data_IF_825756141985
#
_entry.id   IF_825756141985
#
_cell.length_a   1.000
_cell.length_b   1.000
_cell.length_c   1.000
_cell.angle_alpha   90.00
_cell.angle_beta   90.00
_cell.angle_gamma   90.00
#
_symmetry.space_group_name_H-M   'P 1'
#
loop_
_entity.id
_entity.type
_entity.pdbx_description
1 polymer ?
#
# COMPACT_ATOMS: atom_id res chain seq x y z
N UNK A 1 -16.42 -5.17 10.38
CA UNK A 1 -17.01 -3.95 9.72
C UNK A 1 -16.34 -4.23 7.95
N UNK A 2 -17.63 -4.25 7.02
CA UNK A 2 -17.10 -4.31 6.15
C UNK A 2 -16.76 -3.60 4.93
N UNK A 3 -15.62 -3.37 4.69
CA UNK A 3 -14.69 -2.24 3.94
C UNK A 3 -14.13 -2.18 2.67
N UNK A 4 -14.84 -1.51 2.01
CA UNK A 4 -14.57 -1.56 0.73
C UNK A 4 -13.16 -0.50 -0.02
N UNK A 5 -12.00 -1.09 -0.29
CA UNK A 5 -10.40 -0.29 -0.49
C UNK A 5 -10.50 -0.14 -2.14
N UNK A 6 -9.63 0.52 -1.83
CA UNK A 6 -8.84 1.14 -3.66
C UNK A 6 -7.86 1.96 -3.19
N UNK A 7 -7.40 0.95 -4.68
CA UNK A 7 -5.52 1.48 -4.86
C UNK A 7 -5.30 2.28 -6.09
N UNK A 8 -4.46 3.40 -6.69
CA UNK A 8 -4.50 4.09 -7.44
C UNK A 8 -3.56 4.69 -7.69
N UNK A 9 -2.47 4.50 -6.43
CA UNK A 9 -1.32 5.58 -5.98
C UNK A 9 -0.10 5.56 -7.40
N UNK A 10 -0.11 4.12 -8.23
CA UNK A 10 1.18 3.59 -9.18
C UNK A 10 0.63 3.50 -10.27
N UNK A 11 1.18 2.33 -10.85
CA UNK A 11 0.75 2.24 -12.17
C UNK A 11 -0.36 0.66 -11.84
N UNK A 12 0.09 -0.30 -10.96
CA UNK A 12 -1.11 -1.19 -10.90
C UNK A 12 -2.56 -0.14 -10.20
N UNK A 13 -3.71 -0.86 -10.74
CA UNK A 13 -4.71 -0.77 -10.29
C UNK A 13 -5.57 -1.76 -9.05
N UNK A 14 -6.28 -1.17 -8.09
CA UNK A 14 -6.97 -2.26 -7.58
C UNK A 14 -8.02 -1.98 -6.68
N UNK A 15 -9.07 -3.24 -6.28
CA UNK A 15 -10.05 -2.81 -5.20
C UNK A 15 -10.21 -4.12 -4.32
N UNK A 16 -10.47 -4.03 -3.11
CA UNK A 16 -10.55 -5.60 -2.29
C UNK A 16 -11.59 -4.81 -1.60
N UNK A 17 -12.36 -5.90 -1.05
CA UNK A 17 -13.19 -6.29 0.22
C UNK A 17 -12.67 -6.89 1.05
N UNK A 18 -12.56 -6.36 2.34
CA UNK A 18 -12.14 -6.84 3.79
C UNK A 18 -12.94 -6.89 4.86
N UNK A 19 -13.56 -7.71 5.49
CA UNK A 19 -13.66 -7.98 6.87
C UNK A 19 -13.29 -8.62 7.88
N UNK A 20 -13.59 -7.71 8.92
CA UNK A 20 -12.20 -8.15 10.32
C UNK A 20 -11.46 -9.03 9.98
N UNK A 21 -10.54 -7.81 9.30
CA UNK A 21 -8.83 -8.56 9.42
C UNK A 21 -8.85 -9.69 8.05
N UNK A 22 -10.04 -10.05 7.64
CA UNK A 22 -10.04 -11.36 6.73
C UNK A 22 -9.98 -10.37 4.90
N UNK A 23 -9.52 -10.60 4.01
CA UNK A 23 -10.06 -10.36 2.85
C UNK A 23 -10.91 -11.46 1.88
N UNK A 24 -12.18 -10.92 1.87
CA UNK A 24 -13.23 -11.60 1.08
C UNK A 24 -13.40 -11.16 -0.18
N UNK A 25 -12.69 -10.63 -1.00
CA UNK A 25 -12.31 -10.67 -2.38
C UNK A 25 -11.48 -9.58 -2.67
N UNK A 26 -10.26 -9.71 -3.78
CA UNK A 26 -9.40 -9.00 -4.54
C UNK A 26 -9.56 -8.78 -5.93
N UNK A 27 -9.49 -7.80 -6.81
CA UNK A 27 -9.02 -7.48 -7.98
C UNK A 27 -7.87 -6.51 -8.32
N UNK A 28 -6.80 -7.28 -9.00
CA UNK A 28 -5.61 -6.59 -9.01
C UNK A 28 -5.22 -6.59 -10.72
N UNK A 29 -5.08 -5.56 -10.71
CA UNK A 29 -4.72 -5.18 -13.09
C UNK A 29 -3.24 -4.40 -12.72
N UNK A 30 -2.48 -5.19 -13.13
CA UNK A 30 -1.10 -4.08 -13.30
C UNK A 30 -1.09 -4.44 -15.13
N UNK A 31 -1.40 -3.35 -15.55
CA UNK A 31 -1.39 -3.20 -17.12
C UNK A 31 -1.67 -1.60 -17.66
N UNK A 32 -1.10 -1.25 -18.66
CA UNK A 32 -0.51 0.39 -18.72
C UNK A 32 -2.46 0.63 -19.51
N UNK A 33 -3.20 0.75 -18.35
CA UNK A 33 -4.54 1.52 -19.12
C UNK A 33 -5.05 2.58 -17.45
N UNK A 34 -5.85 3.54 -18.12
CA UNK A 34 -6.18 4.29 -17.13
C UNK A 34 -7.18 4.51 -16.31
N UNK A 35 -6.47 4.13 -14.58
CA UNK A 35 -7.67 3.89 -13.73
C UNK A 35 -9.18 4.36 -13.61
N UNK A 36 -8.95 5.90 -14.71
CA UNK A 36 -10.60 6.16 -14.36
C UNK A 36 -11.15 5.24 -15.31
N UNK A 37 -10.92 4.32 -16.18
CA UNK A 37 -11.60 3.47 -16.65
C UNK A 37 -11.45 2.18 -16.59
N UNK A 38 -10.82 1.88 -15.50
CA UNK A 38 -10.57 0.45 -14.64
C UNK A 38 -10.97 0.39 -13.89
N UNK A 39 -10.91 1.53 -12.62
CA UNK A 39 -11.69 1.52 -11.35
C UNK A 39 -12.88 0.86 -11.22
N UNK A 40 -13.90 1.50 -11.61
CA UNK A 40 -15.30 1.31 -11.47
C UNK A 40 -15.78 -0.15 -11.96
N UNK A 41 -15.26 -0.50 -13.15
CA UNK A 41 -15.84 -2.20 -13.37
C UNK A 41 -14.87 -2.88 -12.31
N UNK A 42 -13.88 -2.56 -11.97
CA UNK A 42 -12.94 -3.30 -11.11
C UNK A 42 -13.89 -3.47 -9.62
N UNK A 43 -14.26 -2.73 -8.95
CA UNK A 43 -14.96 -2.29 -7.95
C UNK A 43 -16.60 -3.02 -7.70
N UNK A 44 -17.18 -3.26 -9.05
CA UNK A 44 -18.36 -3.97 -9.56
C UNK A 44 -17.74 -5.36 -9.30
N UNK A 45 -17.42 -6.08 -9.88
CA UNK A 45 -16.60 -7.55 -10.33
C UNK A 45 -16.12 -7.66 -8.71
N UNK A 46 -15.37 -6.95 -7.70
CA UNK A 46 -14.56 -7.36 -6.56
C UNK A 46 -15.93 -7.71 -6.05
N UNK A 47 -16.83 -6.86 -5.61
CA UNK A 47 -17.90 -6.86 -4.97
C UNK A 47 -19.20 -8.36 -5.95
N UNK A 48 -19.12 -8.57 -6.63
CA UNK A 48 -19.53 -9.55 -7.12
C UNK A 48 -18.88 -11.12 -6.84
N UNK A 49 -17.72 -10.51 -6.48
CA UNK A 49 -16.61 -11.55 -6.24
C UNK A 49 -16.85 -12.02 -5.19
N UNK A 50 -16.60 -11.31 -4.13
CA UNK A 50 -17.60 -11.16 -2.28
C UNK A 50 -18.84 -11.78 -1.75
N UNK A 51 -19.75 -11.63 -3.12
CA UNK A 51 -21.40 -11.94 -3.36
C UNK A 51 -21.92 -10.80 -2.67
N UNK A 52 -21.38 -9.73 -2.19
CA UNK A 52 -21.62 -8.80 -1.63
C UNK A 52 -22.52 -7.54 -2.74
N UNK A 53 -23.50 -6.67 -2.23
CA UNK A 53 -23.75 -5.41 -2.58
C UNK A 53 -23.30 -3.75 -2.40
N UNK A 54 -23.44 -3.18 -2.95
CA UNK A 54 -22.52 -1.92 -2.38
C UNK A 54 -23.34 -1.37 -1.28
N UNK A 55 -24.70 -1.96 -0.59
CA UNK A 55 -24.80 -1.21 0.44
C UNK A 55 -24.69 -2.08 1.41
N UNK A 56 -23.84 -3.43 1.45
CA UNK A 56 -23.36 -4.42 2.45
C UNK A 56 -22.18 -3.64 2.70
N UNK A 57 -21.56 -2.31 2.09
CA UNK A 57 -20.21 -2.09 2.83
C UNK A 57 -20.71 -0.75 3.63
N UNK A 58 -19.68 -0.69 4.70
CA UNK A 58 -19.88 0.28 5.88
C UNK A 58 -18.93 0.82 6.12
N UNK A 59 -17.93 0.77 4.87
CA UNK A 59 -16.54 1.89 5.13
C UNK A 59 -15.51 2.02 3.78
N UNK A 60 -15.09 2.96 3.32
CA UNK A 60 -14.49 3.00 2.18
C UNK A 60 -13.40 3.82 2.69
N UNK A 61 -11.93 2.75 2.40
CA UNK A 61 -10.48 3.21 2.14
C UNK A 61 -9.83 3.26 0.83
N UNK A 62 -8.96 4.58 0.95
CA UNK A 62 -8.25 4.55 -0.37
C UNK A 62 -6.83 5.01 0.23
N UNK A 63 -5.73 4.72 -0.62
CA UNK A 63 -4.73 5.50 -0.27
C UNK A 63 -4.61 6.84 -0.61
N UNK A 64 -3.77 7.50 0.06
CA UNK A 64 -3.94 9.11 -0.13
C UNK A 64 -2.77 9.47 -0.36
N UNK A 65 -2.11 8.72 -1.29
CA UNK A 65 -0.59 9.11 -1.00
C UNK A 65 0.75 8.51 0.09
N UNK A 66 2.27 8.50 -0.45
CA UNK A 66 2.55 9.16 -1.52
C UNK A 66 2.04 8.36 -3.16
N UNK A 67 2.42 8.80 -3.83
CA UNK A 67 2.39 8.43 -5.19
C UNK A 67 2.01 9.11 -6.34
N UNK A 68 1.37 8.57 -7.55
CA UNK A 68 0.87 8.70 -8.96
C UNK A 68 -0.18 10.27 -8.57
N UNK A 69 0.07 11.83 -8.62
CA UNK A 69 -0.72 12.61 -8.35
C UNK A 69 -2.08 12.64 -8.86
N UNK A 70 -2.40 11.92 -10.37
CA UNK A 70 -3.44 11.97 -11.19
C UNK A 70 -4.21 10.57 -10.41
N UNK A 71 -3.42 9.18 -10.47
CA UNK A 71 -4.16 8.14 -9.75
C UNK A 71 -4.83 8.22 -8.27
N UNK A 72 -3.80 9.08 -7.26
CA UNK A 72 -4.51 9.21 -6.21
C UNK A 72 -5.96 10.27 -6.29
N UNK A 73 -5.88 11.02 -7.16
CA UNK A 73 -6.93 11.94 -6.90
C UNK A 73 -8.30 11.09 -7.94
N UNK A 74 -7.97 10.18 -8.58
CA UNK A 74 -9.17 9.17 -9.26
C UNK A 74 -9.45 8.53 -8.08
N UNK A 75 -8.60 7.60 -7.32
CA UNK A 75 -9.23 6.75 -6.53
C UNK A 75 -9.52 7.76 -5.11
N UNK A 76 -9.48 8.75 -4.43
CA UNK A 76 -10.22 10.19 -3.70
C UNK A 76 -11.76 10.11 -3.96
N UNK A 77 -11.54 10.56 -5.57
CA UNK A 77 -13.28 11.12 -6.46
C UNK A 77 -13.82 10.09 -5.98
N UNK A 78 -13.75 8.83 -6.94
CA UNK A 78 -14.32 7.34 -6.87
C UNK A 78 -14.68 7.37 -4.91
N UNK A 79 -13.93 7.26 -4.22
CA UNK A 79 -13.82 6.64 -3.15
C UNK A 79 -14.89 7.94 -2.40
N UNK A 80 -14.94 9.17 -2.54
CA UNK A 80 -15.96 10.39 -1.75
C UNK A 80 -17.10 9.93 -2.74
N UNK A 81 -17.26 9.66 -4.43
CA UNK A 81 -18.42 9.57 -4.98
C UNK A 81 -19.18 8.48 -4.28
N UNK A 82 -18.80 7.26 -3.85
CA UNK A 82 -19.20 5.76 -3.62
C UNK A 82 -19.80 6.20 -1.96
N UNK A 83 -18.73 7.24 -1.41
CA UNK A 83 -19.38 7.27 -0.14
C UNK A 83 -20.57 8.55 -0.04
N UNK A 84 -20.61 9.01 -0.72
CA UNK A 84 -21.10 10.69 -0.51
C UNK A 84 -23.32 9.91 -0.16
N UNK A 85 -23.53 8.93 -1.28
CA UNK A 85 -25.53 8.75 -1.04
C UNK A 85 -25.48 7.85 -0.30
N UNK A 86 -24.63 7.26 0.67
CA UNK A 86 -24.89 6.48 2.09
C UNK A 86 -24.06 7.33 3.08
N UNK A 87 -23.80 8.42 2.65
CA UNK A 87 -22.52 8.87 4.25
C UNK A 87 -21.68 7.88 4.79
N UNK A 88 -21.37 6.70 4.08
CA UNK A 88 -20.16 6.32 4.67
C UNK A 88 -18.64 6.33 5.27
N UNK A 89 -18.70 6.94 6.76
CA UNK A 89 -17.03 6.61 6.64
C UNK A 89 -15.70 6.53 5.86
N UNK A 90 -14.82 7.13 5.33
CA UNK A 90 -14.04 7.21 4.93
C UNK A 90 -12.66 7.38 5.62
N UNK A 91 -11.80 6.27 5.37
CA UNK A 91 -10.46 5.90 5.76
C UNK A 91 -9.22 6.65 4.64
N UNK A 92 -8.76 7.60 4.95
CA UNK A 92 -7.35 7.65 3.97
C UNK A 92 -5.93 7.01 4.83
N UNK A 93 -5.21 6.27 4.11
CA UNK A 93 -3.99 5.36 3.92
C UNK A 93 -3.17 5.51 3.32
N UNK A 94 -1.81 6.03 4.08
CA UNK A 94 -0.69 6.20 3.60
C UNK A 94 -0.15 4.72 2.34
N UNK A 95 0.07 5.67 1.33
CA UNK A 95 0.49 4.10 0.48
C UNK A 95 1.41 3.40 0.70
N UNK A 96 2.96 3.95 1.60
CA UNK A 96 4.06 3.29 2.41
C UNK A 96 3.85 2.22 3.31
N UNK A 97 2.78 2.93 4.41
CA UNK A 97 2.35 2.00 5.66
C UNK A 97 1.65 0.96 4.68
N UNK A 98 0.16 0.91 3.99
CA UNK A 98 -0.40 0.12 3.17
C UNK A 98 0.47 -1.21 2.74
N UNK A 99 1.50 -0.86 2.20
CA UNK A 99 2.25 -2.09 1.87
C UNK A 99 2.94 -2.83 3.22
N UNK A 100 3.16 -2.22 4.12
CA UNK A 100 3.77 -3.04 4.78
C UNK A 100 2.86 -4.64 5.32
N UNK A 101 1.50 -4.23 5.63
CA UNK A 101 0.72 -5.41 5.20
C UNK A 101 0.89 -6.69 4.76
N UNK A 102 1.67 -6.06 3.31
CA UNK A 102 1.94 -7.50 2.63
C UNK A 102 3.08 -8.07 3.30
N UNK A 103 3.54 -7.62 3.97
CA UNK A 103 4.69 -8.75 5.02
C UNK A 103 4.16 -8.61 6.26
N UNK A 104 2.65 -8.34 6.76
CA UNK A 104 2.73 -8.54 8.13
C UNK A 104 2.74 -10.04 8.74
N UNK A 105 3.49 -10.93 8.29
CA UNK A 105 3.65 -12.43 8.56
C UNK A 105 4.99 -12.54 8.98
N UNK A 106 5.82 -11.72 8.25
CA UNK A 106 6.84 -11.69 8.58
C UNK A 106 7.76 -10.54 9.16
N UNK A 107 8.51 -11.77 10.30
CA UNK A 107 9.74 -10.80 10.91
C UNK A 107 10.71 -9.84 10.00
N UNK A 108 10.47 -8.76 9.94
CA UNK A 108 11.83 -7.77 9.21
C UNK A 108 11.36 -6.30 9.25
N UNK A 109 12.56 -6.08 8.95
CA UNK A 109 12.54 -4.04 8.69
C UNK A 109 12.03 -3.96 7.13
N UNK A 110 11.01 -2.98 6.81
CA UNK A 110 10.52 -2.77 5.75
C UNK A 110 10.53 -1.39 5.55
N UNK A 111 11.27 -1.55 3.89
CA UNK A 111 11.48 0.01 3.96
C UNK A 111 10.86 -0.40 2.34
N UNK A 112 9.35 0.77 2.98
CA UNK A 112 8.42 0.96 1.62
C UNK A 112 9.42 2.18 0.67
N UNK A 113 9.00 1.99 -0.62
CA UNK A 113 9.81 3.03 -1.58
C UNK A 113 9.23 3.03 -2.69
N UNK A 114 8.60 4.07 -3.11
CA UNK A 114 7.97 4.58 -4.62
C UNK A 114 8.98 5.73 -5.68
N UNK A 115 8.65 5.07 -6.47
CA UNK A 115 9.39 6.16 -7.43
C UNK A 115 8.95 7.80 -7.48
N UNK A 116 10.04 8.22 -7.04
CA UNK A 116 9.90 9.99 -6.66
C UNK A 116 10.64 10.61 -7.92
N UNK A 117 11.08 9.98 -8.85
CA UNK A 117 11.45 10.48 -9.91
C UNK A 117 13.17 11.50 -9.99
N UNK A 118 14.26 11.44 -10.55
CA UNK A 118 15.36 12.43 -10.31
C UNK A 118 16.12 11.66 -9.42
N UNK A 119 16.40 10.12 -9.23
CA UNK A 119 17.33 9.05 -8.24
C UNK A 119 16.38 9.58 -6.73
N UNK A 120 15.47 9.71 -6.58
CA UNK A 120 14.84 9.95 -5.67
C UNK A 120 13.64 9.01 -4.99
N UNK A 121 13.07 8.65 -3.77
CA UNK A 121 11.88 7.84 -4.00
C UNK A 121 11.26 8.41 -2.78
N UNK A 122 9.78 8.40 -3.07
CA UNK A 122 8.99 8.52 -1.25
C UNK A 122 9.07 6.91 -0.15
N UNK A 123 9.41 7.31 0.73
CA UNK A 123 10.10 6.18 1.84
C UNK A 123 9.41 6.23 3.12
N UNK A 124 9.17 4.96 2.88
CA UNK A 124 8.32 5.27 4.84
C UNK A 124 9.55 3.77 5.23
N UNK A 125 9.66 3.20 6.82
CA UNK A 125 10.53 2.35 7.13
C UNK A 125 10.12 1.83 8.47
N UNK A 126 9.71 0.30 8.49
CA UNK A 126 8.78 0.18 9.54
C UNK A 126 9.65 -1.38 10.32
N UNK A 127 9.03 -1.76 11.15
CA UNK A 127 9.38 -2.99 11.97
C UNK A 127 8.23 -3.96 11.94
N UNK A 128 8.47 -5.09 12.06
CA UNK A 128 7.89 -6.02 11.63
C UNK A 128 7.66 -7.00 12.48
N UNK A 129 6.96 -7.46 13.82
CA UNK A 129 7.76 -8.57 14.37
C UNK A 129 6.21 -9.42 14.97
N UNK A 130 5.94 -10.14 15.35
CA UNK A 130 5.01 -10.93 15.77
C UNK A 130 3.27 -9.99 15.04
N UNK A 131 3.82 -9.86 14.14
CA UNK A 131 1.85 -9.51 13.49
C UNK A 131 1.99 -7.89 13.49
N UNK A 132 2.74 -7.28 14.31
CA UNK A 132 2.87 -5.79 15.08
C UNK A 132 3.36 -4.81 13.94
N UNK A 133 3.30 -4.15 13.24
CA UNK A 133 4.02 -3.05 12.57
C UNK A 133 4.01 -2.35 13.23
N UNK A 134 4.89 -1.63 13.14
CA UNK A 134 5.93 -0.72 13.72
C UNK A 134 6.14 0.43 12.98
N UNK A 135 6.18 1.57 12.95
CA UNK A 135 6.29 2.98 11.78
C UNK A 135 8.03 3.80 12.61
N UNK A 136 8.98 3.52 11.91
CA UNK A 136 10.33 3.77 12.49
C UNK A 136 10.78 5.19 11.52
N UNK A 137 9.88 5.57 10.40
CA UNK A 137 9.89 6.84 10.17
C UNK A 137 9.00 7.52 9.15
N UNK A 138 8.79 8.92 9.05
CA UNK A 138 7.81 9.27 8.49
C UNK A 138 7.66 8.96 7.17
N UNK A 139 6.69 9.24 6.24
CA UNK A 139 6.65 8.93 5.23
C UNK A 139 7.19 10.82 4.24
N UNK A 140 8.28 10.22 3.49
CA UNK A 140 9.26 11.27 3.37
C UNK A 140 9.76 11.22 1.72
N UNK A 141 10.77 12.34 0.80
CA UNK A 141 11.08 11.96 -0.10
C UNK A 141 12.59 12.06 0.35
N UNK A 142 13.29 11.19 -0.28
CA UNK A 142 14.86 10.90 0.02
C UNK A 142 15.05 10.77 -1.03
N UNK A 143 16.90 10.76 -1.36
CA UNK A 143 17.76 10.25 -2.39
C UNK A 143 18.27 9.10 -2.10
N UNK A 144 18.04 7.85 -2.88
CA UNK A 144 18.59 6.57 -3.21
C UNK A 144 19.66 6.44 -2.21
N UNK A 145 20.74 7.74 -2.91
CA UNK A 145 21.99 7.19 -1.73
C UNK A 145 21.97 7.15 0.04
N UNK A 146 21.01 8.66 0.06
CA UNK A 146 21.11 8.67 1.52
C UNK A 146 20.47 7.59 1.90
N UNK A 147 19.46 7.18 1.43
CA UNK A 147 18.41 5.94 1.97
C UNK A 147 19.74 4.80 2.41
N UNK A 148 20.30 4.72 1.18
CA UNK A 148 21.01 3.35 0.84
C UNK A 148 21.94 3.53 2.42
N UNK A 149 22.67 4.86 2.80
CA UNK A 149 23.40 5.14 3.71
C UNK A 149 22.74 4.99 5.29
N UNK A 150 21.62 5.17 5.33
CA UNK A 150 20.31 5.08 6.36
C UNK A 150 20.52 3.55 6.54
N UNK A 151 19.69 2.83 5.28
CA UNK A 151 19.87 1.24 5.64
C UNK A 151 20.64 -0.03 5.99
N UNK A 152 21.94 0.81 5.48
CA UNK A 152 23.51 -0.10 5.71
C UNK A 152 23.50 -0.02 7.34
N UNK A 153 23.32 1.17 8.17
CA UNK A 153 23.23 1.32 9.35
C UNK A 153 22.45 0.79 10.30
N UNK A 154 20.76 0.62 9.57
CA UNK A 154 20.09 -0.35 9.98
C UNK A 154 19.91 -1.81 10.17
N UNK A 155 20.73 -1.78 8.62
CA UNK A 155 21.17 -3.66 8.94
C UNK A 155 22.22 -3.82 9.65
N UNK A 156 23.35 -3.26 10.04
CA UNK A 156 24.52 -3.40 10.71
C UNK A 156 23.66 -3.49 12.48
N UNK A 157 22.66 -2.89 12.59
CA UNK A 157 22.25 -2.78 13.86
C UNK A 157 20.78 -4.08 14.80
N UNK A 158 20.74 -5.01 13.44
CA UNK A 158 18.99 -5.87 13.50
C UNK A 158 19.97 -6.58 12.79
N UNK A 159 19.39 -8.11 13.88
CA UNK A 159 19.22 -9.46 13.31
C UNK A 159 18.11 -9.72 12.19
N UNK A 160 17.27 -8.58 11.85
CA UNK A 160 16.30 -9.09 10.97
C UNK A 160 16.57 -8.49 9.60
N UNK A 161 16.24 -9.41 8.53
CA UNK A 161 16.69 -8.91 7.23
C UNK A 161 15.88 -7.62 6.96
N UNK A 162 16.46 -6.94 5.81
CA UNK A 162 15.97 -5.48 5.50
C UNK A 162 15.22 -5.58 4.37
N UNK A 163 14.09 -5.64 4.05
CA UNK A 163 13.66 -5.74 2.59
C UNK A 163 12.30 -4.81 2.09
N UNK A 164 13.18 -4.40 0.96
CA UNK A 164 12.58 -3.06 -0.14
C UNK A 164 11.14 -4.15 -0.65
N UNK A 165 10.37 -3.27 -0.76
CA UNK A 165 9.22 -3.22 -1.16
C UNK A 165 8.71 -2.14 -2.17
N UNK A 166 7.56 -1.65 -3.02
CA UNK A 166 7.05 -0.81 -3.93
C UNK A 166 7.46 -0.72 -5.28
N UNK A 167 6.73 -0.49 -6.09
CA UNK A 167 7.33 0.54 -7.28
C UNK A 167 8.56 0.96 -7.63
N UNK A 168 9.24 1.77 -6.44
CA UNK A 168 10.80 2.77 -6.33
C UNK A 168 11.76 0.92 -6.30
N UNK A 169 11.72 0.19 -6.07
CA UNK A 169 12.00 -0.73 -6.09
C UNK A 169 13.30 -1.30 -6.89
N UNK A 170 12.95 -0.99 -8.28
CA UNK A 170 14.07 -0.60 -9.59
C UNK A 170 14.64 -0.38 -9.64
N UNK A 171 14.37 0.84 -9.16
CA UNK A 171 15.39 2.54 -9.10
C UNK A 171 16.05 2.38 -8.10
N UNK A 172 15.74 1.80 -7.06
CA UNK A 172 16.47 1.84 -5.56
C UNK A 172 17.45 1.13 -5.16
N UNK A 173 17.00 -0.63 -5.38
CA UNK A 173 18.32 -1.28 -5.31
C UNK A 173 19.30 -1.47 -5.77
N UNK A 174 19.65 -0.89 -7.15
CA UNK A 174 20.79 -0.82 -7.28
C UNK A 174 22.03 -0.03 -6.70
N UNK A 175 21.44 1.13 -5.56
CA UNK A 175 21.80 1.45 -4.65
C UNK A 175 22.65 0.59 -3.20
N UNK A 176 21.57 -0.56 -3.22
CA UNK A 176 21.53 -1.31 -1.74
C UNK A 176 21.96 -2.35 -1.98
N UNK A 177 22.26 -3.12 -3.19
CA UNK A 177 21.84 -4.21 -3.42
C UNK A 177 23.87 -5.40 -3.03
N UNK A 178 24.38 -4.53 -2.90
CA UNK A 178 26.14 -5.12 -2.18
C UNK A 178 26.03 -4.80 -0.52
N UNK A 179 24.86 -4.35 0.14
CA UNK A 179 24.84 -4.12 1.87
C UNK A 179 24.29 -5.56 2.08
N UNK A 180 25.00 -6.00 3.14
CA UNK A 180 24.35 -7.44 3.31
C UNK A 180 23.51 -7.42 4.58
N UNK A 181 22.43 -8.09 4.53
CA UNK A 181 21.16 -8.09 5.29
C UNK A 181 19.97 -7.73 4.66
N UNK A 182 20.22 -6.61 3.15
CA UNK A 182 18.89 -6.27 2.30
C UNK A 182 18.69 -7.09 0.99
N UNK A 183 17.22 -7.37 0.95
CA UNK A 183 17.10 -7.82 -0.26
C UNK A 183 15.65 -6.96 -0.76
N UNK A 184 15.54 -6.90 -2.10
CA UNK A 184 14.21 -7.18 -2.74
C UNK A 184 13.33 -8.22 -2.49
N UNK A 185 11.93 -7.64 -2.29
CA UNK A 185 10.83 -8.74 -2.61
C UNK A 185 10.33 -8.84 -3.27
N UNK A 186 9.99 -10.56 -3.68
CA UNK A 186 9.47 -10.96 -4.62
C UNK A 186 8.21 -10.08 -5.46
N UNK A 187 8.03 -10.74 -7.00
CA UNK A 187 7.16 -9.95 -7.37
C UNK A 187 5.95 -9.90 -6.83
N UNK A 188 5.63 -10.84 -6.34
CA UNK A 188 4.06 -11.03 -6.10
C UNK A 188 3.67 -10.06 -4.06
N UNK A 189 4.72 -9.74 -3.78
CA UNK A 189 4.40 -9.25 -2.92
C UNK A 189 4.95 -7.79 -3.01
N UNK A 190 4.89 -6.87 -4.14
CA UNK A 190 6.33 -5.90 -3.91
C UNK A 190 5.49 -4.70 -4.46
N UNK A 191 3.84 -5.19 -5.34
CA UNK A 191 3.19 -3.37 -5.60
C UNK A 191 2.19 -3.49 -4.13
N UNK A 192 2.12 -1.85 -4.20
CA UNK A 192 0.98 -1.37 -3.54
C UNK A 192 -0.41 -1.88 -3.89
N UNK A 193 -1.75 -2.46 -3.11
CA UNK A 193 -2.52 -2.94 -3.62
C UNK A 193 -3.58 -2.73 -2.30
N UNK A 194 -5.15 -2.79 -2.80
CA UNK A 194 -5.93 -2.58 -2.27
C UNK A 194 -6.51 -3.68 -1.35
N UNK A 195 -5.68 -4.68 -1.15
CA UNK A 195 -6.09 -5.92 0.37
C UNK A 195 -5.39 -5.10 1.12
N UNK A 196 -4.12 -4.61 1.05
CA UNK A 196 -3.13 -4.21 2.17
C UNK A 196 -4.01 -3.01 2.31
N UNK A 197 -4.26 -1.68 1.88
CA UNK A 197 -5.36 -0.55 2.28
C UNK A 197 -6.37 -1.11 3.06
N UNK A 198 -7.48 -2.26 3.00
CA UNK A 198 -8.26 -2.18 3.51
C UNK A 198 -7.78 -3.23 4.84
N UNK A 199 -6.60 -3.91 4.85
CA UNK A 199 -6.52 -3.88 6.26
C UNK A 199 -6.13 -3.05 7.18
N UNK A 200 -4.70 -1.85 6.54
CA UNK A 200 -4.13 -1.11 7.19
C UNK A 200 -5.65 -0.22 7.87
N UNK A 201 -6.67 0.07 7.05
CA UNK A 201 -8.08 0.94 7.21
C UNK A 201 -8.42 0.28 8.42
N UNK A 202 -8.96 -0.43 8.73
CA UNK A 202 -9.68 -1.42 9.66
C UNK A 202 -8.66 -0.89 11.16
N UNK A 203 -7.77 -1.14 11.24
CA UNK A 203 -6.91 -0.14 12.62
C UNK A 203 -7.13 1.52 12.57
N UNK A 204 -7.65 2.45 11.63
CA UNK A 204 -7.76 3.58 11.33
C UNK A 204 -9.38 3.39 11.54
N UNK A 205 -10.35 2.87 11.54
CA UNK A 205 -11.55 3.21 11.76
C UNK A 205 -11.94 2.42 13.41
N UNK A 206 -10.93 1.25 13.85
CA UNK A 206 -10.94 1.30 15.17
C UNK A 206 -11.06 2.35 15.97
N UNK A 207 -9.73 2.56 15.81
CA UNK A 207 -9.20 4.41 16.64
C UNK A 207 -10.37 5.80 16.70
N UNK A 208 -11.01 5.42 16.14
CA UNK A 208 -12.32 6.64 16.15
C UNK A 208 -12.14 7.78 15.33
#
# INVERSE_FOLDING_TARGET
MKILSLECSASPASSAVTEDGKILAYSFVNIKLTHSQTLLPMIENTLKSAMLKFDDIEGIAVSCGPGSFTGIRIGIAAAKGLAAPKNLPCAAVSTLYSMAYNFADTDCILCAVMDARCNQVYNAVFDIEDGKITRLCEDRAILCGELAEELKKVSQNTNKCVIIVGDGTEVFYPFARDIEGIKKSGENNRYQNAASVGLAAAEIFDSG
#
